data_IF_274135246110
#
_entry.id   IF_274135246110
#
_cell.length_a   1.000
_cell.length_b   1.000
_cell.length_c   1.000
_cell.angle_alpha   90.00
_cell.angle_beta   90.00
_cell.angle_gamma   90.00
#
_symmetry.space_group_name_H-M   'P 1'
#
loop_
_entity.id
_entity.type
_entity.pdbx_description
1 polymer ?
#
# COMPACT_ATOMS: atom_id res chain seq x y z
N UNK A 1 19.01 -2.83 51.09
CA UNK A 1 18.93 -2.90 50.06
C UNK A 1 19.26 -1.94 48.76
N UNK A 2 20.62 -2.15 47.99
CA UNK A 2 20.78 -2.12 46.78
C UNK A 2 19.92 -1.63 45.48
N UNK A 3 19.88 -1.27 44.78
CA UNK A 3 18.77 -0.70 43.54
C UNK A 3 20.05 -1.24 42.55
N UNK A 4 19.37 -2.64 42.02
CA UNK A 4 20.03 -3.14 40.52
C UNK A 4 19.93 -2.18 39.50
N UNK A 5 20.54 -1.61 38.95
CA UNK A 5 20.62 -0.67 37.56
C UNK A 5 20.70 -1.77 36.44
N UNK A 6 19.09 -1.77 35.78
CA UNK A 6 18.91 -2.06 34.50
C UNK A 6 19.78 -1.70 33.03
N UNK A 7 20.71 -1.76 33.09
CA UNK A 7 21.84 -1.54 31.48
C UNK A 7 20.71 -1.80 30.44
N UNK A 8 20.27 -0.73 30.03
CA UNK A 8 19.82 -0.71 28.62
C UNK A 8 20.55 -0.33 27.30
N UNK A 9 20.78 -1.55 26.88
CA UNK A 9 21.73 -1.61 25.26
C UNK A 9 21.85 -0.68 24.49
N UNK A 10 23.02 0.36 24.14
CA UNK A 10 23.06 1.15 23.13
C UNK A 10 22.30 0.55 21.91
N UNK A 11 21.33 1.17 21.65
CA UNK A 11 20.35 0.85 20.16
C UNK A 11 21.31 1.39 18.94
N UNK A 12 22.39 1.27 18.48
CA UNK A 12 22.92 1.88 17.55
C UNK A 12 22.35 1.60 16.28
N UNK A 13 21.61 2.52 16.12
CA UNK A 13 20.49 2.21 14.31
C UNK A 13 21.61 2.78 13.25
N UNK A 14 22.00 1.83 12.77
CA UNK A 14 22.69 2.41 11.25
C UNK A 14 21.33 2.43 10.93
N UNK A 15 20.93 3.18 9.99
CA UNK A 15 19.91 3.13 8.48
C UNK A 15 20.68 2.43 7.72
N UNK A 16 19.68 1.03 7.29
CA UNK A 16 19.89 0.19 6.34
C UNK A 16 19.71 1.12 5.40
N UNK A 17 20.26 1.26 4.71
CA UNK A 17 19.79 1.44 2.98
C UNK A 17 18.86 0.56 2.58
N UNK A 18 17.50 0.37 2.86
CA UNK A 18 16.85 -0.69 2.04
C UNK A 18 16.65 0.23 0.34
N UNK A 19 17.38 -0.79 -0.81
CA UNK A 19 17.25 -0.48 -2.49
C UNK A 19 15.96 -0.80 -2.26
N UNK A 20 15.70 0.45 -2.42
CA UNK A 20 13.19 0.53 -3.03
C UNK A 20 13.40 0.13 -4.47
N UNK A 21 13.08 -1.29 -4.02
CA UNK A 21 12.84 -1.69 -5.30
C UNK A 21 11.80 -0.88 -5.97
N UNK A 22 12.07 -0.58 -7.24
CA UNK A 22 11.25 0.93 -8.19
C UNK A 22 9.74 0.55 -7.71
N UNK A 23 9.57 1.23 -7.11
CA UNK A 23 7.92 1.52 -6.53
C UNK A 23 7.25 1.60 -8.00
N UNK A 24 6.57 0.20 -8.15
CA UNK A 24 5.40 0.37 -9.05
C UNK A 24 4.68 1.77 -8.80
N UNK A 25 4.81 2.31 -9.93
CA UNK A 25 4.92 3.79 -10.54
C UNK A 25 3.61 4.71 -10.35
N UNK A 26 2.84 4.43 -9.02
CA UNK A 26 1.41 4.77 -8.98
C UNK A 26 1.53 6.17 -8.75
N UNK A 27 0.37 6.86 -9.37
CA UNK A 27 0.22 8.24 -9.35
C UNK A 27 -0.62 8.72 -8.28
N UNK A 28 -0.09 9.44 -7.46
CA UNK A 28 -1.07 10.04 -6.40
C UNK A 28 -2.10 11.30 -7.08
N UNK A 29 -2.96 11.22 -7.33
CA UNK A 29 -4.17 12.19 -7.83
C UNK A 29 -5.10 12.33 -6.78
N UNK A 30 -5.27 13.46 -6.79
CA UNK A 30 -6.26 14.81 -5.96
C UNK A 30 -7.67 14.38 -6.48
N UNK A 31 -8.89 13.38 -6.00
CA UNK A 31 -9.47 13.37 -6.39
C UNK A 31 -10.93 13.63 -5.63
N UNK A 32 -11.83 14.15 -6.51
CA UNK A 32 -13.04 15.07 -5.59
C UNK A 32 -14.20 14.01 -5.94
N UNK A 33 -14.73 14.09 -4.67
CA UNK A 33 -15.80 12.78 -5.23
C UNK A 33 -16.97 13.54 -4.23
N UNK A 34 -18.18 13.22 -4.56
CA UNK A 34 -19.40 12.84 -3.44
C UNK A 34 -19.20 12.56 -2.28
N UNK A 35 -19.62 12.92 -0.94
CA UNK A 35 -19.64 12.00 0.35
C UNK A 35 -20.60 10.97 -0.14
N UNK A 36 -21.47 10.61 -0.59
CA UNK A 36 -22.55 9.34 -0.80
C UNK A 36 -22.12 8.65 -1.39
N UNK A 37 -21.06 8.76 -2.54
CA UNK A 37 -20.18 8.32 -3.36
C UNK A 37 -18.88 7.64 -2.60
N UNK A 38 -18.22 8.49 -1.64
CA UNK A 38 -16.82 7.66 -0.80
C UNK A 38 -17.65 6.73 -0.17
N UNK A 39 -18.86 6.89 0.15
CA UNK A 39 -19.21 6.00 1.49
C UNK A 39 -19.65 5.18 0.77
N UNK A 40 -20.14 5.01 -0.29
CA UNK A 40 -20.78 3.70 -1.23
C UNK A 40 -19.37 2.67 -1.48
N UNK A 41 -18.36 3.21 -1.64
CA UNK A 41 -17.62 3.15 -2.22
C UNK A 41 -16.51 2.30 -0.84
N UNK A 42 -16.75 3.03 0.46
CA UNK A 42 -16.01 2.46 1.45
C UNK A 42 -16.94 0.90 1.80
N UNK A 43 -17.80 1.14 1.83
CA UNK A 43 -19.51 -0.03 2.50
C UNK A 43 -18.79 -1.17 1.12
N UNK A 44 -18.41 -1.08 0.37
CA UNK A 44 -18.11 -2.23 -0.77
C UNK A 44 -16.02 -2.57 -0.36
N UNK A 45 -15.51 -1.55 0.02
CA UNK A 45 -14.17 -2.04 0.28
C UNK A 45 -14.50 -2.96 1.35
N UNK A 46 -15.22 -2.71 2.08
CA UNK A 46 -15.11 -2.95 3.26
C UNK A 46 -15.69 -4.57 3.31
N UNK A 47 -16.46 -4.51 2.51
CA UNK A 47 -16.99 -6.23 2.24
C UNK A 47 -16.44 -7.23 1.35
N UNK A 48 -15.53 -6.84 0.74
CA UNK A 48 -14.29 -7.25 -0.21
C UNK A 48 -12.74 -7.23 0.59
N UNK A 49 -12.48 -7.08 1.70
CA UNK A 49 -11.54 -7.07 2.36
C UNK A 49 -10.34 -6.69 1.72
N UNK A 50 -10.68 -5.07 1.18
CA UNK A 50 -9.61 -4.34 0.12
C UNK A 50 -9.67 -2.75 1.31
N UNK A 51 -8.59 -2.42 0.73
CA UNK A 51 -8.55 -0.43 1.12
C UNK A 51 -8.88 -0.21 0.28
N UNK A 52 -10.24 1.35 0.65
CA UNK A 52 -10.52 1.98 -0.41
C UNK A 52 -9.89 2.43 -1.76
N UNK A 53 -8.86 2.52 -1.67
CA UNK A 53 -7.61 2.60 -2.98
C UNK A 53 -7.73 1.55 -3.92
N UNK A 54 -7.53 0.52 -3.71
CA UNK A 54 -7.86 -0.59 -4.21
C UNK A 54 -8.92 -1.03 -4.52
N UNK A 55 -10.11 -0.56 -4.28
CA UNK A 55 -11.57 -0.52 -4.38
C UNK A 55 -11.24 0.19 -5.53
N UNK A 56 -10.97 1.53 -5.18
CA UNK A 56 -11.02 2.68 -6.85
C UNK A 56 -10.69 2.10 -7.72
N UNK A 57 -9.11 1.37 -7.70
CA UNK A 57 -8.90 1.35 -9.20
C UNK A 57 -9.47 -0.44 -9.63
N UNK A 58 -9.99 -0.90 -9.32
CA UNK A 58 -11.16 -1.99 -10.04
C UNK A 58 -12.32 -1.43 -10.27
N UNK A 59 -12.76 -0.65 -9.99
CA UNK A 59 -13.86 0.27 -10.15
C UNK A 59 -13.59 1.10 -11.55
N UNK A 60 -12.67 1.54 -11.51
CA UNK A 60 -11.85 2.33 -12.54
C UNK A 60 -11.61 1.22 -13.79
N UNK A 61 -10.94 0.39 -13.12
CA UNK A 61 -10.52 -0.91 -14.45
C UNK A 61 -11.45 -1.64 -15.24
N UNK A 62 -12.34 -2.09 -14.42
CA UNK A 62 -14.00 -2.43 -14.84
C UNK A 62 -14.97 -1.31 -15.63
N UNK A 63 -15.05 -0.16 -15.27
CA UNK A 63 -15.37 0.82 -16.44
C UNK A 63 -14.82 1.46 -17.32
N UNK A 64 -13.25 1.10 -17.44
CA UNK A 64 -12.54 1.08 -18.78
C UNK A 64 -12.54 -0.22 -19.36
N UNK A 65 -12.66 -1.14 -18.63
CA UNK A 65 -12.90 -2.58 -19.56
C UNK A 65 -14.56 -2.74 -20.15
N UNK A 66 -15.40 -2.48 -20.00
CA UNK A 66 -17.15 -1.56 -20.48
C UNK A 66 -16.74 -0.97 -21.67
N UNK A 67 -15.65 0.33 -21.29
CA UNK A 67 -15.38 1.20 -22.54
C UNK A 67 -14.62 0.33 -23.86
N UNK A 68 -14.50 -0.79 -23.46
CA UNK A 68 -13.39 -1.58 -24.38
C UNK A 68 -12.10 -1.26 -24.47
N UNK A 69 -11.66 -0.65 -23.51
CA UNK A 69 -10.62 -0.24 -22.70
C UNK A 69 -9.88 -1.33 -21.58
N UNK A 70 -9.41 -2.19 -22.11
CA UNK A 70 -8.83 -3.43 -21.80
C UNK A 70 -7.43 -3.25 -21.14
N UNK A 71 -7.00 -3.20 -19.41
CA UNK A 71 -5.53 -3.21 -18.91
C UNK A 71 -5.24 -4.10 -18.75
N UNK A 72 -3.82 -4.51 -18.58
CA UNK A 72 -3.07 -5.49 -18.55
C UNK A 72 -3.17 -5.91 -16.83
N UNK A 73 -3.49 -7.06 -16.54
CA UNK A 73 -3.04 -7.38 -15.00
C UNK A 73 -2.31 -7.05 -14.22
N UNK A 74 -2.35 -6.78 -12.81
CA UNK A 74 -1.48 -6.30 -12.46
C UNK A 74 -0.51 -6.89 -12.10
N UNK A 75 0.43 -6.77 -11.89
CA UNK A 75 1.98 -7.48 -11.40
C UNK A 75 2.01 -7.51 -9.60
N UNK A 76 2.02 -9.02 -9.19
CA UNK A 76 1.96 -8.93 -8.21
C UNK A 76 3.12 -8.31 -7.41
N UNK A 77 3.16 -7.19 -6.51
CA UNK A 77 4.18 -6.15 -5.88
C UNK A 77 5.23 -7.77 -4.96
N UNK A 78 6.16 -7.75 -4.92
CA UNK A 78 6.49 -9.04 -4.05
C UNK A 78 7.10 -8.32 -2.54
N UNK A 79 6.03 -8.24 -1.75
CA UNK A 79 6.23 -7.85 -0.67
C UNK A 79 6.87 -8.78 0.16
N UNK A 80 7.71 -7.95 1.28
CA UNK A 80 8.92 -7.90 1.96
C UNK A 80 10.44 -7.58 1.95
N UNK A 81 11.27 -8.05 3.24
CA UNK A 81 12.31 -7.47 3.19
C UNK A 81 13.23 -7.80 1.96
N UNK A 82 13.99 -6.62 1.50
CA UNK A 82 15.01 -6.92 -0.03
C UNK A 82 15.91 -8.01 0.04
N UNK A 83 15.85 -8.29 -0.76
CA UNK A 83 17.07 -9.11 -0.86
C UNK A 83 18.57 -8.96 -0.02
N UNK A 84 19.42 -9.63 0.66
CA UNK A 84 20.48 -8.86 1.25
C UNK A 84 21.15 -9.45 0.12
N UNK A 85 22.08 -8.39 -0.50
CA UNK A 85 23.06 -8.90 -1.09
C UNK A 85 23.95 -9.52 -0.23
N UNK A 86 24.64 -10.77 -1.02
CA UNK A 86 25.96 -11.58 -0.67
C UNK A 86 26.93 -10.76 -0.61
#
# INVERSE_FOLDING_TARGET
>A
MRRSECAARPQRRHPLSIARPVADQRKSLLLRLSPDLHSAIERLAAAELRSVNAEIEILLREGLARRGQKLPDATPVRRGRPAKDG
#
